data_IF_344445477933
#
_entry.id   IF_344445477933
#
_cell.length_a   1.000
_cell.length_b   1.000
_cell.length_c   1.000
_cell.angle_alpha   90.00
_cell.angle_beta   90.00
_cell.angle_gamma   90.00
#
_symmetry.space_group_name_H-M   'P 1'
#
loop_
_entity.id
_entity.type
_entity.pdbx_description
1 polymer ?
#
# COMPACT_ATOMS: atom_id res chain seq x y z
N UNK A 1 82.40 22.90 30.30
CA UNK A 1 81.94 21.57 29.82
C UNK A 1 81.80 21.35 28.33
N UNK A 2 82.64 20.75 27.74
CA UNK A 2 83.45 20.70 26.49
C UNK A 2 82.00 20.96 25.48
N UNK A 3 82.55 21.13 24.23
CA UNK A 3 82.69 21.26 22.88
C UNK A 3 82.23 19.38 21.98
N UNK A 4 81.93 19.34 21.15
CA UNK A 4 82.24 18.34 20.12
C UNK A 4 80.86 18.54 19.19
N UNK A 5 81.63 18.83 17.80
CA UNK A 5 81.02 18.67 16.59
C UNK A 5 81.14 16.62 15.97
N UNK A 6 80.03 16.70 15.62
CA UNK A 6 80.21 15.18 14.83
C UNK A 6 79.36 15.54 12.80
N UNK A 7 80.48 14.85 12.20
CA UNK A 7 80.10 15.68 10.54
C UNK A 7 78.82 14.83 9.84
N UNK A 8 78.08 15.87 9.28
CA UNK A 8 77.77 14.94 7.90
C UNK A 8 78.68 13.89 6.98
N UNK A 9 77.80 12.60 6.57
CA UNK A 9 78.92 12.54 5.80
C UNK A 9 77.37 12.06 4.36
N UNK A 10 77.40 13.06 3.72
CA UNK A 10 76.89 12.44 2.37
C UNK A 10 77.20 11.52 1.66
N UNK A 11 76.06 10.49 1.60
CA UNK A 11 76.03 9.45 0.41
C UNK A 11 75.45 9.55 -0.35
N UNK A 12 75.29 9.50 -1.54
CA UNK A 12 74.70 9.63 -2.72
C UNK A 12 74.45 8.41 -3.24
N UNK A 13 73.06 8.02 -2.80
CA UNK A 13 72.90 6.76 -3.14
C UNK A 13 71.94 6.62 -5.00
N UNK A 14 72.73 6.64 -5.87
CA UNK A 14 71.45 6.17 -7.35
C UNK A 14 71.00 5.23 -6.91
N UNK A 15 69.59 5.73 -6.92
CA UNK A 15 68.21 4.55 -6.72
C UNK A 15 67.73 4.38 -8.43
N UNK A 16 68.09 2.99 -8.85
CA UNK A 16 67.88 2.47 -10.30
C UNK A 16 66.49 2.35 -9.58
N UNK A 17 65.51 2.86 -10.27
CA UNK A 17 64.15 3.18 -10.54
C UNK A 17 63.99 1.22 -11.35
N UNK A 18 63.62 0.14 -10.37
CA UNK A 18 63.05 -0.59 -11.63
C UNK A 18 61.83 -0.74 -12.15
N UNK A 19 62.01 -1.12 -13.22
CA UNK A 19 60.56 -0.81 -14.24
C UNK A 19 60.04 -2.00 -13.97
N UNK A 20 58.82 -2.17 -13.42
CA UNK A 20 58.31 -3.14 -12.87
C UNK A 20 57.67 -3.39 -14.54
N UNK A 21 57.28 -5.10 -15.33
CA UNK A 21 56.64 -5.44 -15.96
C UNK A 21 55.18 -5.23 -16.10
N UNK A 22 54.62 -4.38 -16.87
CA UNK A 22 53.48 -4.21 -16.96
C UNK A 22 52.65 -5.50 -17.13
N UNK A 23 51.78 -5.61 -16.21
CA UNK A 23 51.27 -7.16 -15.81
C UNK A 23 50.31 -6.98 -17.12
N UNK A 24 49.98 -7.83 -18.29
CA UNK A 24 49.35 -8.02 -19.28
C UNK A 24 47.76 -7.60 -18.86
N UNK A 25 47.09 -7.22 -19.16
CA UNK A 25 45.46 -6.40 -18.98
C UNK A 25 44.84 -8.16 -19.65
N UNK A 26 44.12 -8.66 -18.22
CA UNK A 26 43.49 -10.01 -18.70
C UNK A 26 42.43 -9.45 -19.54
N UNK A 27 41.57 -10.75 -20.34
CA UNK A 27 40.50 -10.39 -21.63
C UNK A 27 39.05 -10.42 -20.53
N UNK A 28 38.77 -9.03 -20.85
CA UNK A 28 37.08 -9.24 -20.31
C UNK A 28 36.52 -8.34 -21.42
N UNK A 29 35.19 -8.16 -21.18
CA UNK A 29 34.11 -7.17 -21.04
C UNK A 29 33.23 -6.92 -20.68
N UNK A 30 32.68 -5.57 -20.56
CA UNK A 30 31.68 -4.63 -19.76
C UNK A 30 30.46 -4.25 -20.62
N UNK A 31 29.11 -4.12 -19.80
CA UNK A 31 28.16 -3.77 -20.66
C UNK A 31 27.44 -2.94 -20.36
N UNK A 32 27.29 -2.02 -20.74
CA UNK A 32 26.53 -0.81 -20.89
C UNK A 32 24.87 -0.78 -21.41
N UNK A 33 23.84 -0.93 -21.27
CA UNK A 33 23.54 -1.23 -19.59
C UNK A 33 23.59 -2.70 -19.21
N UNK A 34 23.82 -3.11 -17.63
CA UNK A 34 23.94 -4.23 -17.43
C UNK A 34 22.50 -5.14 -17.23
N UNK A 35 21.59 -4.27 -17.60
CA UNK A 35 19.80 -4.57 -17.67
C UNK A 35 19.19 -4.06 -17.94
N UNK A 36 18.07 -4.48 -18.96
CA UNK A 36 17.14 -4.13 -19.60
C UNK A 36 15.80 -5.36 -20.24
N UNK A 37 15.52 -4.71 -21.38
CA UNK A 37 13.91 -5.54 -21.11
C UNK A 37 14.59 -6.41 -22.68
N UNK A 38 13.79 -7.41 -23.11
CA UNK A 38 13.79 -8.45 -24.19
C UNK A 38 13.83 -7.55 -25.11
N UNK A 39 14.96 -7.46 -26.32
CA UNK A 39 14.65 -6.53 -27.44
C UNK A 39 15.56 -5.07 -26.98
N UNK A 40 15.90 -4.71 -26.19
CA UNK A 40 16.81 -3.76 -25.24
C UNK A 40 18.07 -3.90 -26.58
N UNK A 41 18.93 -2.67 -27.32
CA UNK A 41 20.04 -2.38 -27.09
C UNK A 41 20.52 -2.38 -26.10
N UNK A 42 22.34 -3.27 -26.13
CA UNK A 42 23.44 -3.30 -25.03
C UNK A 42 24.92 -3.14 -25.68
N UNK A 43 25.45 -2.14 -24.94
CA UNK A 43 26.92 -2.22 -25.97
C UNK A 43 27.75 -2.55 -25.26
N UNK A 44 28.45 -3.77 -26.07
CA UNK A 44 29.60 -4.49 -25.03
C UNK A 44 31.27 -3.76 -25.74
N UNK A 45 31.77 -3.58 -24.45
CA UNK A 45 33.19 -3.32 -24.56
C UNK A 45 34.18 -4.51 -24.17
N UNK A 46 35.44 -4.35 -24.77
CA UNK A 46 36.29 -5.38 -24.33
C UNK A 46 37.66 -5.23 -24.55
N UNK A 47 38.11 -5.45 -23.90
CA UNK A 47 39.51 -5.34 -23.59
C UNK A 47 40.68 -6.14 -23.36
N UNK A 48 42.08 -6.25 -23.87
CA UNK A 48 43.02 -7.35 -23.20
C UNK A 48 42.74 -8.60 -24.65
N UNK A 49 41.84 -8.19 -25.84
CA UNK A 49 42.05 -8.96 -26.76
C UNK A 49 43.17 -8.93 -27.88
N UNK A 50 43.79 -10.06 -28.80
CA UNK A 50 44.64 -9.62 -29.53
C UNK A 50 43.98 -8.38 -30.55
N UNK A 51 45.37 -7.19 -30.65
CA UNK A 51 44.83 -6.45 -31.64
C UNK A 51 45.03 -7.05 -33.25
N UNK A 52 43.79 -5.70 -33.44
CA UNK A 52 43.53 -6.17 -35.40
C UNK A 52 42.96 -7.82 -35.33
N UNK A 53 42.28 -8.14 -34.62
CA UNK A 53 42.09 -9.38 -34.52
C UNK A 53 40.35 -9.93 -35.04
N UNK A 54 39.62 -10.45 -35.77
CA UNK A 54 38.23 -10.34 -35.94
C UNK A 54 37.64 -11.18 -34.71
N UNK A 55 36.41 -11.49 -34.64
CA UNK A 55 35.36 -11.69 -33.31
C UNK A 55 34.14 -11.77 -33.27
N UNK A 56 33.69 -12.93 -32.25
CA UNK A 56 31.99 -12.68 -32.57
C UNK A 56 31.65 -12.77 -30.82
N UNK A 57 30.85 -11.49 -30.73
CA UNK A 57 29.82 -11.66 -29.35
C UNK A 57 28.64 -12.43 -29.29
N UNK A 58 28.58 -13.35 -28.58
CA UNK A 58 27.24 -14.52 -28.50
C UNK A 58 26.47 -14.17 -27.31
N UNK A 59 24.65 -13.80 -28.00
CA UNK A 59 23.98 -14.18 -26.93
C UNK A 59 22.79 -14.88 -26.76
N UNK A 60 22.67 -15.76 -26.15
CA UNK A 60 21.90 -16.90 -26.85
C UNK A 60 22.51 -18.07 -27.80
N UNK A 61 21.59 -18.04 -29.06
CA UNK A 61 21.75 -18.35 -30.51
C UNK A 61 21.77 -17.32 -31.25
N UNK A 62 21.93 -15.88 -30.83
CA UNK A 62 22.00 -14.71 -31.98
C UNK A 62 24.02 -14.21 -31.26
N UNK A 63 24.54 -14.54 -33.00
CA UNK A 63 25.74 -13.52 -32.83
C UNK A 63 26.11 -12.57 -33.04
N UNK A 64 27.24 -11.36 -33.03
CA UNK A 64 27.57 -10.19 -33.78
C UNK A 64 28.70 -10.51 -34.03
N UNK A 65 29.39 -9.90 -35.07
CA UNK A 65 30.65 -9.98 -35.90
C UNK A 65 31.38 -8.46 -35.08
N UNK A 66 32.47 -8.65 -34.15
CA UNK A 66 33.40 -7.16 -34.27
C UNK A 66 34.35 -7.58 -34.78
N UNK A 67 35.61 -6.32 -34.76
CA UNK A 67 37.24 -6.35 -34.72
C UNK A 67 37.82 -5.24 -34.09
N UNK A 68 38.58 -6.05 -33.60
CA UNK A 68 39.69 -5.24 -31.91
C UNK A 68 40.39 -4.24 -32.87
N UNK A 69 40.43 -3.38 -32.59
CA UNK A 69 41.58 -2.31 -32.96
C UNK A 69 42.93 -2.61 -32.25
N UNK A 70 43.85 -1.94 -32.61
CA UNK A 70 45.54 -2.06 -32.65
C UNK A 70 45.55 -2.13 -31.14
N UNK A 71 44.91 -1.17 -29.89
CA UNK A 71 45.10 -1.90 -28.95
C UNK A 71 44.48 -2.97 -28.33
N UNK A 72 43.92 -3.58 -28.82
CA UNK A 72 42.92 -4.83 -28.62
C UNK A 72 41.93 -4.70 -28.11
N UNK A 73 41.25 -3.37 -28.29
CA UNK A 73 40.06 -3.02 -27.79
C UNK A 73 38.96 -2.77 -28.57
N UNK A 74 37.75 -3.51 -28.54
CA UNK A 74 36.51 -2.98 -29.51
C UNK A 74 35.14 -2.87 -28.73
N UNK A 75 34.41 -1.68 -28.94
CA UNK A 75 32.78 -1.78 -28.88
C UNK A 75 31.74 -2.04 -30.13
N UNK A 76 30.89 -2.55 -29.37
CA UNK A 76 29.80 -3.21 -30.32
C UNK A 76 28.81 -2.79 -30.01
N UNK A 77 27.50 -2.55 -30.33
CA UNK A 77 26.56 -2.50 -30.07
C UNK A 77 25.46 -3.51 -30.75
N UNK A 78 24.71 -4.40 -29.77
CA UNK A 78 23.98 -5.26 -29.32
C UNK A 78 22.06 -5.28 -29.32
N UNK A 79 21.72 -6.64 -30.07
CA UNK A 79 20.02 -6.38 -29.36
C UNK A 79 20.29 -7.27 -28.43
N UNK A 80 19.58 -7.63 -27.23
CA UNK A 80 18.71 -8.54 -26.71
C UNK A 80 18.10 -9.35 -27.63
N UNK A 81 18.06 -10.76 -27.62
CA UNK A 81 17.13 -11.80 -28.07
C UNK A 81 15.43 -11.50 -27.48
N UNK A 82 14.40 -10.61 -28.49
CA UNK A 82 13.24 -10.72 -28.02
C UNK A 82 12.56 -11.51 -26.86
N UNK A 83 12.70 -13.31 -27.33
CA UNK A 83 12.50 -14.28 -26.28
C UNK A 83 13.26 -14.34 -25.31
N UNK A 84 14.32 -13.48 -24.85
CA UNK A 84 14.85 -14.14 -23.66
C UNK A 84 14.54 -13.46 -22.61
N UNK A 85 14.79 -14.09 -21.05
CA UNK A 85 14.43 -14.09 -20.40
C UNK A 85 15.52 -14.21 -18.75
N UNK A 86 15.13 -13.53 -18.08
CA UNK A 86 16.31 -13.86 -16.69
C UNK A 86 17.55 -13.72 -17.00
N UNK A 87 18.84 -14.20 -16.40
CA UNK A 87 20.33 -13.69 -16.74
C UNK A 87 20.87 -14.41 -17.65
N UNK A 88 21.50 -13.38 -18.97
CA UNK A 88 21.80 -13.83 -19.89
C UNK A 88 23.32 -14.11 -20.00
N UNK A 89 24.25 -14.35 -19.87
CA UNK A 89 25.66 -14.89 -20.37
C UNK A 89 25.83 -14.71 -21.53
N UNK A 90 26.32 -13.00 -22.30
CA UNK A 90 27.16 -12.64 -23.39
C UNK A 90 29.01 -13.10 -23.03
N UNK A 91 28.96 -13.48 -24.40
CA UNK A 91 30.29 -13.86 -24.43
C UNK A 91 31.25 -13.69 -25.63
N UNK A 92 32.11 -12.76 -25.58
CA UNK A 92 32.99 -12.11 -26.69
C UNK A 92 34.22 -13.22 -26.76
N UNK A 93 33.89 -13.34 -28.00
CA UNK A 93 35.14 -14.39 -28.58
C UNK A 93 36.04 -14.38 -29.67
N UNK A 94 37.61 -14.42 -29.61
CA UNK A 94 38.00 -14.74 -30.77
C UNK A 94 38.70 -15.77 -30.96
N UNK A 95 39.40 -16.16 -31.94
CA UNK A 95 40.29 -17.73 -31.98
C UNK A 95 40.84 -17.89 -30.76
N UNK A 96 41.54 -17.17 -29.91
CA UNK A 96 42.59 -17.13 -29.09
C UNK A 96 42.28 -16.75 -27.59
N UNK A 97 40.90 -15.97 -27.38
CA UNK A 97 40.37 -15.71 -25.87
C UNK A 97 38.99 -15.64 -26.14
N UNK A 98 38.67 -15.89 -25.10
CA UNK A 98 36.96 -15.81 -24.64
C UNK A 98 36.97 -14.32 -23.24
N UNK A 99 35.93 -14.48 -23.30
CA UNK A 99 35.53 -13.04 -21.92
C UNK A 99 33.91 -12.72 -21.83
N UNK A 100 32.86 -13.10 -20.64
CA UNK A 100 32.04 -13.10 -20.85
C UNK A 100 31.33 -12.09 -19.63
N UNK A 101 30.27 -11.84 -19.95
CA UNK A 101 29.41 -10.49 -18.82
C UNK A 101 27.86 -11.42 -18.60
N UNK A 102 27.07 -10.93 -17.58
CA UNK A 102 26.05 -11.60 -17.63
C UNK A 102 25.25 -9.65 -17.57
N UNK A 103 24.09 -10.22 -18.53
CA UNK A 103 23.18 -9.40 -18.47
C UNK A 103 21.86 -9.94 -18.30
N UNK A 104 21.38 -8.51 -17.19
CA UNK A 104 19.65 -9.46 -16.37
C UNK A 104 18.62 -8.99 -16.89
N UNK A 105 17.42 -9.84 -18.03
CA UNK A 105 16.31 -9.46 -18.76
C UNK A 105 15.33 -8.96 -17.31
N UNK A 106 15.14 -7.64 -17.82
CA UNK A 106 13.86 -7.37 -16.69
C UNK A 106 12.73 -8.49 -17.22
N UNK A 107 12.16 -8.54 -16.18
CA UNK A 107 11.04 -9.64 -16.54
C UNK A 107 9.53 -8.27 -17.12
N UNK A 108 8.80 -8.46 -17.86
CA UNK A 108 7.59 -6.94 -17.93
C UNK A 108 6.92 -6.83 -16.50
N UNK A 109 7.11 -5.29 -16.06
CA UNK A 109 5.95 -5.09 -15.22
C UNK A 109 5.06 -5.93 -15.30
N UNK A 110 4.52 -6.51 -13.98
CA UNK A 110 3.01 -6.87 -14.28
C UNK A 110 2.29 -5.66 -14.19
N UNK A 111 1.44 -5.49 -15.14
CA UNK A 111 0.80 -4.09 -15.07
C UNK A 111 -0.91 -4.53 -14.65
N UNK A 112 -0.69 -3.83 -13.05
CA UNK A 112 -1.64 -4.10 -12.26
C UNK A 112 -3.07 -3.53 -12.86
N UNK A 113 -4.07 -4.59 -12.24
CA UNK A 113 -5.50 -4.09 -12.76
C UNK A 113 -5.79 -2.83 -12.63
N UNK A 114 -6.38 -2.01 -13.53
CA UNK A 114 -7.28 -0.64 -12.84
C UNK A 114 -8.12 -0.69 -12.21
N UNK A 115 -8.13 0.38 -12.07
CA UNK A 115 -9.29 0.87 -11.11
C UNK A 115 -10.53 0.61 -11.65
N UNK A 116 -11.53 0.07 -11.32
CA UNK A 116 -12.68 -0.07 -11.88
C UNK A 116 -13.67 1.19 -11.95
N UNK A 117 -14.49 1.79 -12.99
CA UNK A 117 -15.52 2.90 -13.19
C UNK A 117 -17.00 2.57 -12.49
N UNK A 118 -17.14 1.31 -12.18
CA UNK A 118 -18.35 0.47 -11.77
C UNK A 118 -18.83 1.68 -10.50
N UNK A 119 -20.21 1.41 -10.86
CA UNK A 119 -20.92 1.97 -9.62
C UNK A 119 -20.68 1.86 -7.94
N UNK A 120 -20.79 0.38 -7.84
CA UNK A 120 -20.34 -0.30 -6.80
C UNK A 120 -18.58 -0.13 -6.84
N UNK A 121 -17.92 0.64 -5.62
CA UNK A 121 -16.49 0.92 -5.66
C UNK A 121 -15.85 -0.39 -4.62
N UNK A 122 -14.77 -0.63 -5.11
CA UNK A 122 -14.29 -1.32 -4.26
C UNK A 122 -12.57 -1.19 -3.81
N UNK A 123 -13.07 -0.96 -2.59
CA UNK A 123 -11.67 -0.49 -1.68
C UNK A 123 -10.72 -1.82 -0.41
N UNK A 124 -9.44 -1.99 -0.21
CA UNK A 124 -8.82 -2.42 1.03
C UNK A 124 -7.57 -1.96 1.75
N UNK A 125 -8.43 -2.18 2.80
CA UNK A 125 -6.86 -1.87 3.76
C UNK A 125 -5.98 -3.52 3.91
N UNK A 126 -4.70 -3.44 4.23
CA UNK A 126 -4.00 -4.63 4.45
C UNK A 126 -3.20 -3.80 5.82
N UNK A 127 -2.40 -5.08 6.29
CA UNK A 127 -1.85 -4.93 7.84
C UNK A 127 -0.30 -4.01 7.57
N UNK A 128 0.02 -4.06 6.71
CA UNK A 128 1.33 -3.06 6.24
C UNK A 128 1.17 -1.57 5.76
N UNK A 129 -0.40 -1.27 5.72
CA UNK A 129 -0.81 0.20 5.03
C UNK A 129 -0.50 0.28 3.81
N UNK A 130 -0.29 1.87 3.19
CA UNK A 130 -0.47 2.20 2.06
C UNK A 130 1.07 2.24 1.57
N UNK A 131 1.75 2.08 2.61
CA UNK A 131 3.19 2.12 1.92
C UNK A 131 3.75 1.06 1.61
N UNK A 132 2.87 -0.21 2.20
CA UNK A 132 2.92 -1.81 1.88
C UNK A 132 2.30 -2.05 0.39
N UNK A 133 3.47 -1.48 -1.19
CA UNK A 133 3.10 -1.41 -2.01
C UNK A 133 2.63 -2.86 -2.73
N UNK A 134 3.49 -3.81 -2.04
CA UNK A 134 3.70 -5.19 -2.58
C UNK A 134 1.77 -6.05 -2.15
N UNK A 135 1.63 -5.54 -1.01
CA UNK A 135 0.00 -5.89 -0.01
C UNK A 135 -0.96 -5.68 -1.45
N UNK A 136 -0.70 -4.33 -1.22
CA UNK A 136 -1.43 -3.65 -2.10
C UNK A 136 -1.29 -4.50 -4.11
N UNK A 137 -0.67 -4.24 -4.38
CA UNK A 137 -0.40 -5.07 -5.77
C UNK A 137 -1.01 -6.36 -5.80
N UNK A 138 -0.87 -7.22 -4.25
CA UNK A 138 -1.27 -8.69 -4.05
C UNK A 138 -3.26 -8.47 -4.36
N UNK A 139 -3.71 -7.78 -3.54
CA UNK A 139 -5.06 -7.45 -3.46
C UNK A 139 -5.48 -7.16 -4.77
N UNK A 140 -4.87 -6.20 -5.82
CA UNK A 140 -5.12 -6.09 -7.12
C UNK A 140 -5.39 -7.32 -8.00
N UNK A 141 -4.31 -8.01 -8.14
CA UNK A 141 -4.09 -9.14 -8.56
C UNK A 141 -5.43 -10.33 -7.97
N UNK A 142 -5.73 -10.29 -6.63
CA UNK A 142 -6.63 -11.50 -6.90
C UNK A 142 -7.85 -10.88 -6.86
N UNK A 143 -8.55 -9.56 -6.52
CA UNK A 143 -9.47 -8.76 -7.15
C UNK A 143 -9.83 -8.66 -8.49
N UNK A 144 -8.72 -8.89 -9.31
CA UNK A 144 -8.73 -8.64 -10.65
C UNK A 144 -9.24 -7.27 -10.86
N UNK A 145 -9.12 -6.04 -10.28
CA UNK A 145 -9.01 -4.64 -10.64
C UNK A 145 -8.04 -4.31 -9.17
N UNK A 146 -7.43 -2.86 -9.39
CA UNK A 146 -6.86 -1.92 -8.49
C UNK A 146 -8.29 -1.58 -7.16
N UNK A 147 -7.62 -1.36 -6.17
CA UNK A 147 -8.64 -0.77 -4.96
C UNK A 147 -8.67 0.74 -5.11
N UNK A 148 -10.02 0.93 -5.64
CA UNK A 148 -10.14 2.74 -5.42
C UNK A 148 -10.16 3.24 -4.39
N UNK A 149 -10.26 2.57 -3.20
CA UNK A 149 -10.24 2.87 -1.81
C UNK A 149 -9.20 2.84 -0.69
N UNK A 150 -8.62 3.06 -0.29
CA UNK A 150 -7.45 2.39 0.82
C UNK A 150 -7.78 2.76 1.57
N UNK A 151 -7.66 1.69 2.97
CA UNK A 151 -8.41 2.23 4.06
C UNK A 151 -7.19 2.04 5.01
N UNK A 152 -7.05 2.96 6.16
CA UNK A 152 -5.84 2.62 7.18
C UNK A 152 -5.83 3.56 7.93
N UNK A 153 -5.70 2.92 9.34
CA UNK A 153 -6.04 3.67 10.58
C UNK A 153 -4.43 4.61 11.06
N UNK A 154 -5.13 5.61 11.71
CA UNK A 154 -3.89 6.51 12.59
C UNK A 154 -4.87 6.84 14.15
N UNK A 155 -4.03 7.09 14.83
CA UNK A 155 -4.43 7.17 16.52
C UNK A 155 -4.32 8.81 16.13
N UNK A 156 -4.65 8.84 17.60
CA UNK A 156 -4.30 10.81 18.42
C UNK A 156 -3.47 10.95 18.54
N UNK A 157 -1.66 10.71 18.70
CA UNK A 157 -0.70 10.31 19.01
C UNK A 157 -0.02 10.47 17.53
N UNK A 158 -0.77 9.98 16.75
CA UNK A 158 -0.02 10.11 15.21
C UNK A 158 0.18 11.40 14.30
N UNK A 159 1.34 11.95 13.65
CA UNK A 159 0.89 13.34 12.90
C UNK A 159 -0.08 12.61 11.88
N UNK A 160 -0.42 13.87 10.69
CA UNK A 160 -1.37 13.77 9.40
C UNK A 160 -0.60 12.60 8.71
N UNK A 161 -1.12 11.94 8.19
CA UNK A 161 -0.66 10.86 7.29
C UNK A 161 -0.65 11.47 5.90
N UNK A 162 0.23 12.87 5.30
CA UNK A 162 0.37 13.25 4.00
C UNK A 162 0.80 12.08 3.34
N UNK A 163 2.15 11.33 4.25
CA UNK A 163 3.14 10.58 3.09
C UNK A 163 2.20 9.14 2.44
N UNK A 164 1.11 8.84 3.91
CA UNK A 164 0.43 7.85 3.51
C UNK A 164 -0.56 7.94 1.92
N UNK A 165 -1.56 9.10 2.08
CA UNK A 165 -2.38 9.58 1.25
C UNK A 165 -1.74 10.00 -0.05
N UNK A 166 -0.67 10.82 -0.10
CA UNK A 166 0.39 10.15 -1.60
C UNK A 166 0.86 8.92 -1.77
N UNK A 167 0.85 8.05 -1.36
CA UNK A 167 0.96 6.40 -1.72
C UNK A 167 -0.11 6.05 -2.00
N UNK A 168 -1.48 6.30 -1.49
CA UNK A 168 -2.39 6.29 -1.97
C UNK A 168 -3.22 6.46 -3.46
N UNK A 169 -2.67 8.42 -3.61
CA UNK A 169 -3.08 8.88 -4.60
C UNK A 169 -2.38 8.54 -6.10
N UNK A 170 -0.65 7.80 -5.44
CA UNK A 170 -0.11 7.43 -6.98
C UNK A 170 -0.98 6.09 -7.55
N UNK A 171 -1.50 5.15 -6.71
CA UNK A 171 -2.36 4.57 -7.09
C UNK A 171 -3.63 4.37 -7.87
N UNK A 172 -4.00 5.81 -7.89
CA UNK A 172 -5.43 6.32 -8.21
C UNK A 172 -6.91 6.38 -7.75
N UNK A 173 -6.34 5.86 -6.11
CA UNK A 173 -7.33 5.69 -4.70
C UNK A 173 -7.88 6.56 -4.18
N UNK A 174 -8.87 7.07 -3.41
CA UNK A 174 -8.99 7.88 -2.43
C UNK A 174 -8.51 7.30 -0.86
N UNK A 175 -7.46 7.29 -0.01
CA UNK A 175 -7.82 7.17 1.13
C UNK A 175 -8.75 7.45 2.32
N UNK A 176 -9.26 6.29 2.92
CA UNK A 176 -10.20 6.35 3.62
C UNK A 176 -9.48 6.33 5.56
N UNK A 177 -9.39 7.60 5.81
CA UNK A 177 -8.24 7.47 7.10
C UNK A 177 -9.34 7.57 8.33
N UNK A 178 -9.20 6.13 9.12
CA UNK A 178 -9.53 6.16 10.41
C UNK A 178 -9.02 7.07 11.28
N UNK A 179 -9.89 7.56 12.40
CA UNK A 179 -9.06 8.18 12.88
C UNK A 179 -9.03 8.26 14.08
N UNK A 180 -8.29 8.04 15.30
CA UNK A 180 -9.76 7.23 16.32
C UNK A 180 -8.35 7.61 17.77
N UNK A 181 -9.69 8.10 18.71
CA UNK A 181 -9.68 9.32 19.37
C UNK A 181 -9.19 8.38 20.68
N UNK A 182 -7.69 8.37 20.74
CA UNK A 182 -7.02 7.13 22.20
C UNK A 182 -5.66 7.22 21.55
N UNK A 183 -4.42 6.75 22.37
CA UNK A 183 -3.53 6.15 22.55
C UNK A 183 -3.53 4.32 21.96
N UNK A 184 -3.04 4.11 20.83
CA UNK A 184 -2.25 2.77 20.58
C UNK A 184 -1.94 2.31 21.68
N UNK A 185 -1.73 1.39 21.86
CA UNK A 185 -1.30 0.71 23.37
C UNK A 185 -1.78 0.70 24.52
N UNK A 186 -2.31 1.37 24.86
CA UNK A 186 -3.14 2.01 26.05
C UNK A 186 -4.32 1.01 26.25
N UNK A 187 -5.15 0.46 25.97
CA UNK A 187 -5.95 -0.30 25.68
C UNK A 187 -6.99 0.40 26.31
N UNK A 188 -8.29 -0.25 26.41
CA UNK A 188 -9.68 0.35 26.39
C UNK A 188 -10.10 1.11 27.45
N UNK A 189 -9.46 1.33 28.82
CA UNK A 189 -9.26 2.05 29.89
C UNK A 189 -8.37 3.53 29.67
N UNK A 190 -8.86 4.71 29.14
CA UNK A 190 -8.32 5.30 28.76
C UNK A 190 -8.79 7.08 28.89
N UNK A 191 -9.28 7.05 30.28
CA UNK A 191 -10.08 8.61 30.08
C UNK A 191 -9.65 10.41 30.11
N UNK A 192 -7.86 9.96 29.75
CA UNK A 192 -7.70 10.67 29.22
C UNK A 192 -8.30 11.59 27.78
N UNK A 193 -8.73 10.51 27.18
CA UNK A 193 -8.96 10.50 25.78
C UNK A 193 -10.83 10.32 25.67
N UNK A 194 -11.48 10.70 27.22
CA UNK A 194 -13.29 10.84 26.64
C UNK A 194 -13.79 11.69 26.56
N UNK A 195 -14.96 11.29 25.34
CA UNK A 195 -15.21 12.13 24.70
C UNK A 195 -15.81 13.67 25.09
N UNK A 196 -15.80 13.68 26.23
CA UNK A 196 -16.08 15.15 26.96
C UNK A 196 -14.46 16.19 26.85
N UNK A 197 -13.49 15.69 27.24
CA UNK A 197 -12.28 15.82 27.21
C UNK A 197 -12.22 16.85 25.57
N UNK A 198 -12.66 15.68 24.83
CA UNK A 198 -12.73 16.17 23.31
C UNK A 198 -13.36 17.13 22.92
N UNK A 199 -14.43 17.73 23.12
CA UNK A 199 -15.70 18.48 23.08
C UNK A 199 -15.33 19.81 24.17
N UNK A 200 -14.50 19.83 25.12
CA UNK A 200 -13.78 20.76 25.93
C UNK A 200 -12.24 21.14 25.17
N UNK A 201 -12.10 20.81 24.15
CA UNK A 201 -11.38 21.36 23.60
C UNK A 201 -9.25 21.03 23.66
N UNK A 202 -9.12 20.23 24.82
CA UNK A 202 -7.97 19.30 25.77
C UNK A 202 -7.31 19.04 24.03
N UNK A 203 -7.94 18.78 23.05
CA UNK A 203 -7.09 18.22 21.37
C UNK A 203 -7.42 19.40 20.57
N UNK A 204 -7.50 20.03 20.37
CA UNK A 204 -7.52 21.12 19.56
C UNK A 204 -6.53 21.30 18.60
N UNK A 205 -4.95 21.87 19.78
CA UNK A 205 -3.88 22.21 19.05
C UNK A 205 -3.56 21.05 18.15
N UNK A 206 -3.66 19.58 18.53
CA UNK A 206 -3.92 18.31 17.35
C UNK A 206 -4.76 18.47 16.15
N UNK A 207 -6.02 18.75 16.59
CA UNK A 207 -6.80 18.83 15.62
C UNK A 207 -6.96 19.54 14.61
N UNK A 208 -6.37 20.86 14.85
CA UNK A 208 -6.05 22.11 14.38
C UNK A 208 -4.61 22.11 13.25
N UNK A 209 -3.54 21.27 14.00
CA UNK A 209 -2.38 20.43 12.92
C UNK A 209 -3.02 19.59 11.76
N UNK A 210 -4.06 18.80 11.89
CA UNK A 210 -4.67 17.81 11.43
C UNK A 210 -4.91 18.77 9.83
N UNK A 211 -6.32 19.40 10.32
CA UNK A 211 -7.20 20.29 9.58
C UNK A 211 -6.04 21.04 8.45
N UNK A 212 -4.61 21.84 9.39
CA UNK A 212 -3.95 22.81 8.24
C UNK A 212 -3.13 21.84 7.67
N UNK A 213 -2.72 20.61 7.90
CA UNK A 213 -2.10 19.78 6.82
C UNK A 213 -2.91 19.03 5.69
N UNK A 214 -4.01 18.79 5.82
CA UNK A 214 -4.94 18.20 5.24
C UNK A 214 -5.65 19.48 4.33
N UNK A 215 -5.97 20.70 4.81
CA UNK A 215 -5.91 21.81 3.69
C UNK A 215 -4.92 22.66 2.74
N UNK A 216 -3.11 22.41 3.18
CA UNK A 216 -2.77 22.25 2.65
C UNK A 216 -2.49 21.09 1.60
N UNK A 217 -2.59 19.85 1.63
CA UNK A 217 -2.50 18.61 1.13
C UNK A 217 -3.42 18.98 -0.14
N UNK A 218 -5.01 19.54 0.52
CA UNK A 218 -5.77 19.69 -1.02
C UNK A 218 -6.10 19.08 -1.99
N UNK A 219 -6.21 17.14 -1.60
CA UNK A 219 -6.40 16.45 -2.21
C UNK A 219 -7.75 15.89 -1.78
N UNK A 220 -8.47 14.98 -2.16
CA UNK A 220 -9.67 14.47 -1.88
C UNK A 220 -9.35 13.41 -0.87
N UNK A 221 -9.73 13.76 0.34
CA UNK A 221 -9.54 12.51 1.64
C UNK A 221 -11.03 12.24 1.91
N UNK A 222 -11.24 10.83 2.98
CA UNK A 222 -12.18 10.48 3.49
C UNK A 222 -11.78 10.16 4.68
N UNK A 223 -11.81 11.09 6.08
CA UNK A 223 -12.33 10.83 7.25
C UNK A 223 -13.04 10.24 7.48
N UNK A 224 -12.75 9.42 8.58
CA UNK A 224 -13.45 8.64 9.24
C UNK A 224 -13.54 8.35 11.22
N UNK A 225 -13.41 9.55 11.82
CA UNK A 225 -13.39 9.72 13.21
C UNK A 225 -14.39 8.53 14.37
N UNK A 226 -13.33 8.22 15.09
CA UNK A 226 -14.20 7.37 16.17
C UNK A 226 -15.02 6.44 15.52
N UNK A 227 -14.67 5.07 14.79
CA UNK A 227 -15.49 4.57 14.29
C UNK A 227 -16.00 3.27 15.51
N UNK A 228 -16.99 2.43 15.00
CA UNK A 228 -17.62 1.49 15.18
C UNK A 228 -18.44 2.21 17.31
N UNK A 229 -18.62 3.35 17.29
CA UNK A 229 -19.10 4.24 18.16
C UNK A 229 -19.98 3.19 19.02
N UNK A 230 -21.18 2.50 18.68
CA UNK A 230 -21.77 1.68 19.02
C UNK A 230 -21.64 0.44 19.48
N UNK A 231 -20.47 -0.06 19.41
CA UNK A 231 -19.77 -1.24 20.08
C UNK A 231 -19.68 -0.51 21.74
N UNK A 232 -18.65 -1.45 22.65
CA UNK A 232 -18.24 -1.47 23.46
C UNK A 232 -16.76 -1.33 24.28
N UNK A 233 -16.09 -1.96 22.84
CA UNK A 233 -14.34 -2.13 22.27
C UNK A 233 -13.31 -1.24 22.31
N UNK A 234 -14.19 0.12 22.23
CA UNK A 234 -13.28 1.35 22.00
C UNK A 234 -13.31 2.48 23.19
N UNK A 235 -12.34 3.18 23.34
CA UNK A 235 -12.28 4.34 24.46
C UNK A 235 -13.38 5.30 24.55
N UNK A 236 -13.59 5.51 23.43
CA UNK A 236 -14.41 6.46 22.53
C UNK A 236 -16.56 5.75 23.26
N UNK A 237 -16.12 4.40 23.32
CA UNK A 237 -17.85 3.97 23.16
C UNK A 237 -18.53 5.01 24.56
N UNK A 238 -19.91 5.80 24.25
CA UNK A 238 -20.93 5.70 25.11
C UNK A 238 -20.74 4.49 26.18
N UNK A 239 -20.57 4.88 27.14
CA UNK A 239 -20.42 4.30 28.62
C UNK A 239 -19.42 3.53 28.81
N UNK A 240 -18.16 3.51 27.90
CA UNK A 240 -16.64 3.38 27.67
C UNK A 240 -16.37 4.67 28.73
N UNK A 241 -14.91 4.88 29.47
CA UNK A 241 -14.61 5.83 29.91
C UNK A 241 -15.24 6.81 30.86
N UNK A 242 -16.09 6.72 30.82
CA UNK A 242 -17.15 7.97 31.26
C UNK A 242 -18.21 8.35 30.70
N UNK A 243 -17.96 8.12 29.09
CA UNK A 243 -18.73 8.96 28.20
C UNK A 243 -20.09 8.65 28.36
N UNK A 244 -20.97 9.76 28.07
CA UNK A 244 -22.32 9.79 28.35
C UNK A 244 -23.44 9.80 27.00
N UNK A 245 -24.20 9.34 27.19
CA UNK A 245 -25.58 9.47 25.98
C UNK A 245 -25.04 10.43 25.76
N UNK A 246 -24.96 10.83 23.81
CA UNK A 246 -24.91 12.10 23.31
C UNK A 246 -23.42 12.57 23.06
N UNK A 247 -22.44 12.30 23.99
CA UNK A 247 -21.26 12.69 24.03
C UNK A 247 -20.44 12.69 22.83
N UNK A 248 -20.39 11.48 22.08
CA UNK A 248 -20.01 11.31 20.69
C UNK A 248 -20.60 11.71 19.66
N UNK A 249 -21.82 12.28 19.63
CA UNK A 249 -21.79 13.53 18.89
C UNK A 249 -21.94 14.73 18.57
N UNK A 250 -21.56 14.90 20.28
CA UNK A 250 -20.93 16.52 20.52
C UNK A 250 -19.37 16.27 20.02
N UNK A 251 -18.80 15.74 20.36
CA UNK A 251 -17.29 15.27 20.24
C UNK A 251 -16.70 15.17 18.71
N UNK A 252 -17.76 14.21 17.86
CA UNK A 252 -17.47 14.66 16.69
C UNK A 252 -17.98 16.01 15.61
N UNK A 253 -18.78 16.96 16.37
CA UNK A 253 -19.65 17.88 15.90
C UNK A 253 -18.17 19.07 15.89
N UNK A 254 -17.70 18.59 17.06
CA UNK A 254 -16.30 20.00 17.74
C UNK A 254 -15.35 19.15 17.05
N UNK A 255 -14.82 18.15 16.52
CA UNK A 255 -13.98 17.99 15.85
C UNK A 255 -13.64 18.26 14.53
N UNK A 256 -15.03 18.13 14.00
CA UNK A 256 -15.52 18.60 12.58
C UNK A 256 -15.21 19.98 12.18
N UNK A 257 -15.89 21.34 13.23
CA UNK A 257 -16.02 22.09 14.03
C UNK A 257 -14.29 23.12 13.28
N UNK A 258 -13.27 22.51 14.23
CA UNK A 258 -11.96 22.63 14.24
C UNK A 258 -11.39 22.72 13.15
N UNK A 259 -11.53 21.16 12.16
CA UNK A 259 -11.19 20.84 10.88
C UNK A 259 -11.60 21.95 10.09
N UNK A 260 -12.86 22.16 9.78
CA UNK A 260 -13.31 23.01 9.26
C UNK A 260 -12.50 24.30 8.89
N UNK A 261 -12.55 25.15 10.57
CA UNK A 261 -11.75 26.03 10.57
C UNK A 261 -10.37 26.42 10.06
N UNK A 262 -9.87 25.24 9.97
CA UNK A 262 -8.81 25.25 8.47
C UNK A 262 -8.65 25.49 7.44
N UNK A 263 -10.11 25.30 7.14
CA UNK A 263 -9.96 25.67 5.22
C UNK A 263 -10.01 24.18 5.23
N UNK A 264 -10.17 23.53 5.64
CA UNK A 264 -10.04 22.10 4.74
C UNK A 264 -11.03 21.35 4.33
N UNK A 265 -11.61 21.70 2.99
CA UNK A 265 -12.63 21.68 2.90
C UNK A 265 -13.05 20.69 1.63
N UNK A 266 -10.98 20.01 1.54
CA UNK A 266 -11.29 18.27 0.57
C UNK A 266 -11.88 17.78 1.44
N UNK A 267 -11.87 17.38 2.87
CA UNK A 267 -11.68 16.19 3.52
C UNK A 267 -13.60 15.92 3.73
N UNK A 268 -14.03 14.38 3.03
CA UNK A 268 -15.24 14.21 3.42
C UNK A 268 -15.89 13.34 4.41
N UNK A 269 -16.68 13.36 5.41
CA UNK A 269 -16.78 13.26 6.79
C UNK A 269 -17.36 11.70 6.70
N UNK A 270 -16.61 10.55 7.25
CA UNK A 270 -17.54 9.57 7.02
C UNK A 270 -17.73 9.03 8.32
N UNK A 271 -19.52 9.28 8.92
CA UNK A 271 -19.80 8.61 9.89
C UNK A 271 -20.00 6.73 9.70
N UNK A 272 -19.68 6.16 10.72
CA UNK A 272 -19.51 4.68 10.49
C UNK A 272 -19.29 3.90 11.79
N UNK A 273 -20.55 3.71 12.01
CA UNK A 273 -21.29 2.28 13.37
C UNK A 273 -20.83 1.37 12.63
N UNK A 274 -20.80 0.20 13.60
CA UNK A 274 -20.56 -1.38 13.78
C UNK A 274 -22.41 -1.76 12.79
N UNK A 275 -22.62 -2.74 12.07
CA UNK A 275 -23.87 -3.10 12.27
C UNK A 275 -24.24 -3.74 13.64
N UNK A 276 -25.76 -2.89 13.38
CA UNK A 276 -26.29 -3.41 14.80
C UNK A 276 -27.01 -4.42 15.41
N UNK A 277 -26.60 -4.94 15.98
CA UNK A 277 -26.80 -5.95 17.03
C UNK A 277 -27.67 -5.83 18.20
N UNK A 278 -27.65 -6.98 18.79
CA UNK A 278 -28.22 -6.98 20.23
C UNK A 278 -27.10 -6.75 21.49
N UNK A 279 -28.06 -5.31 21.94
CA UNK A 279 -27.34 -4.28 22.89
C UNK A 279 -26.12 -3.62 22.59
N UNK A 280 -26.16 -3.32 21.08
CA UNK A 280 -25.26 -2.12 20.97
C UNK A 280 -26.00 -0.77 20.96
N UNK A 281 -25.28 0.45 21.33
CA UNK A 281 -25.92 1.83 21.24
C UNK A 281 -26.74 2.11 20.49
N UNK A 282 -27.82 2.79 20.72
CA UNK A 282 -28.67 3.59 19.49
C UNK A 282 -27.74 4.24 18.47
N UNK A 283 -28.09 4.30 17.28
CA UNK A 283 -27.27 4.85 16.46
C UNK A 283 -28.01 6.50 16.16
N UNK A 284 -29.19 6.76 16.73
CA UNK A 284 -29.95 7.87 16.66
C UNK A 284 -29.07 9.25 17.88
N UNK A 285 -28.91 8.65 18.60
CA UNK A 285 -28.36 9.29 19.87
C UNK A 285 -26.62 9.59 19.66
N UNK A 286 -26.13 8.59 18.54
CA UNK A 286 -24.78 9.00 18.21
C UNK A 286 -24.46 9.52 16.83
N UNK A 287 -25.91 10.26 16.07
CA UNK A 287 -25.55 10.70 14.75
C UNK A 287 -25.19 12.23 15.04
N UNK A 288 -24.32 12.40 14.35
CA UNK A 288 -24.19 14.26 14.58
C UNK A 288 -24.58 15.28 14.18
N UNK A 289 -25.54 14.71 12.81
CA UNK A 289 -26.61 15.44 12.32
C UNK A 289 -26.13 15.39 10.95
N UNK A 290 -27.10 15.81 9.42
CA UNK A 290 -26.65 15.82 8.38
C UNK A 290 -25.37 17.13 7.77
N UNK A 291 -25.50 17.96 8.72
CA UNK A 291 -24.72 19.05 8.14
C UNK A 291 -23.10 18.86 8.98
N UNK A 292 -22.81 17.53 9.20
CA UNK A 292 -21.75 17.30 10.15
C UNK A 292 -21.31 15.51 9.51
N UNK A 293 -21.88 15.27 8.31
CA UNK A 293 -21.45 13.97 7.81
C UNK A 293 -21.91 13.83 6.49
N UNK A 294 -20.70 13.69 5.41
CA UNK A 294 -20.58 13.49 3.75
C UNK A 294 -21.34 11.98 3.36
N UNK A 295 -20.88 10.92 4.20
CA UNK A 295 -21.36 9.29 3.93
C UNK A 295 -21.29 8.55 5.20
N UNK A 296 -22.28 8.42 5.03
CA UNK A 296 -22.86 7.09 6.43
C UNK A 296 -21.83 5.77 5.85
N UNK A 297 -21.70 5.09 6.83
CA UNK A 297 -20.75 3.63 6.66
C UNK A 297 -21.97 2.40 7.34
N UNK A 298 -21.04 1.60 7.28
CA UNK A 298 -21.36 -0.15 8.10
C UNK A 298 -19.87 -0.53 8.07
N UNK A 299 -19.35 -0.99 9.53
CA UNK A 299 -18.37 -2.16 9.57
C UNK A 299 -19.62 -3.18 9.84
N UNK A 300 -18.80 -4.67 9.32
CA UNK A 300 -19.76 -5.54 9.45
C UNK A 300 -18.84 -7.18 8.71
N UNK A 301 -18.60 -7.83 9.62
CA UNK A 301 -18.30 -9.22 9.44
C UNK A 301 -18.78 -10.79 9.86
N UNK A 302 -18.55 -11.43 8.89
CA UNK A 302 -19.52 -12.81 8.85
C UNK A 302 -17.93 -13.31 9.62
N UNK A 303 -18.20 -13.55 10.90
CA UNK A 303 -17.42 -14.39 11.64
C UNK A 303 -17.71 -15.84 11.64
N UNK A 304 -18.27 -16.13 11.08
CA UNK A 304 -18.97 -17.68 10.44
C UNK A 304 -18.89 -18.89 12.36
N UNK A 305 -18.29 -19.72 12.33
CA UNK A 305 -18.20 -20.09 13.50
C UNK A 305 -16.65 -19.81 14.08
N UNK A 306 -16.01 -19.11 13.63
CA UNK A 306 -14.74 -18.74 14.38
C UNK A 306 -14.49 -18.17 15.65
N UNK A 307 -15.56 -18.16 16.25
CA UNK A 307 -15.60 -17.48 17.81
C UNK A 307 -16.91 -18.37 18.45
N UNK A 308 -16.56 -18.47 19.73
CA UNK A 308 -17.57 -19.10 20.35
C UNK A 308 -19.02 -18.70 20.71
N UNK A 309 -19.03 -17.07 20.29
CA UNK A 309 -20.53 -16.25 20.11
C UNK A 309 -20.86 -16.23 18.98
N UNK A 310 -20.45 -16.66 17.90
CA UNK A 310 -20.47 -16.05 16.49
C UNK A 310 -21.10 -17.04 16.02
N UNK A 311 -22.08 -16.91 14.96
CA UNK A 311 -22.75 -18.26 13.91
C UNK A 311 -22.39 -17.40 12.48
N UNK A 312 -22.32 -18.29 11.34
CA UNK A 312 -22.61 -18.00 10.14
C UNK A 312 -23.71 -17.26 10.04
N UNK A 313 -23.47 -16.05 9.39
CA UNK A 313 -24.45 -14.99 8.76
C UNK A 313 -24.19 -14.86 7.64
N UNK A 314 -25.52 -14.36 6.30
CA UNK A 314 -25.66 -14.18 5.02
C UNK A 314 -25.21 -12.42 5.20
N UNK A 315 -24.88 -12.39 3.97
CA UNK A 315 -24.51 -10.77 3.51
C UNK A 315 -25.87 -9.57 3.75
N UNK A 316 -26.80 -9.97 3.61
CA UNK A 316 -28.27 -9.76 3.05
C UNK A 316 -28.86 -9.03 4.92
N UNK A 317 -28.68 -10.43 5.77
CA UNK A 317 -29.00 -10.70 7.16
C UNK A 317 -27.51 -9.91 7.84
N UNK A 318 -26.55 -9.76 7.45
CA UNK A 318 -25.55 -8.72 8.30
C UNK A 318 -25.37 -7.42 7.95
N UNK A 319 -26.20 -7.04 7.08
CA UNK A 319 -25.75 -5.45 6.49
C UNK A 319 -27.14 -4.91 6.08
N UNK A 320 -28.84 -4.99 6.06
CA UNK A 320 -29.52 -4.91 5.60
C UNK A 320 -30.45 -3.78 6.69
N UNK A 321 -30.21 -4.45 7.96
CA UNK A 321 -30.85 -3.83 9.22
C UNK A 321 -29.84 -2.68 9.35
N UNK A 322 -28.58 -2.57 9.31
CA UNK A 322 -27.82 -1.09 9.55
C UNK A 322 -28.14 -0.50 8.34
N UNK A 323 -28.18 -0.91 7.42
CA UNK A 323 -28.17 0.12 5.84
C UNK A 323 -29.70 0.70 5.72
N UNK A 324 -30.64 0.32 6.61
CA UNK A 324 -32.08 0.79 6.71
C UNK A 324 -32.47 1.69 7.80
N UNK A 325 -31.64 1.81 9.08
CA UNK A 325 -31.78 2.58 9.80
C UNK A 325 -30.72 3.70 9.27
N UNK A 326 -29.79 3.89 8.48
CA UNK A 326 -28.87 4.72 7.89
C UNK A 326 -29.70 5.52 7.21
N UNK A 327 -30.36 5.07 6.22
CA UNK A 327 -31.39 5.50 5.21
C UNK A 327 -32.50 6.05 6.16
N UNK A 328 -32.61 5.90 6.92
CA UNK A 328 -33.72 6.90 7.84
C UNK A 328 -32.68 7.53 8.88
N UNK A 329 -31.69 7.63 9.08
CA UNK A 329 -31.29 8.89 10.19
C UNK A 329 -30.34 9.80 8.93
N UNK A 330 -29.61 9.28 7.43
CA UNK A 330 -29.27 10.53 6.70
C UNK A 330 -29.59 9.90 5.78
N UNK A 331 -31.24 10.53 5.02
CA UNK A 331 -31.56 10.25 3.96
C UNK A 331 -30.93 11.24 2.55
N UNK A 332 -30.47 10.46 2.19
CA UNK A 332 -29.76 11.16 0.76
C UNK A 332 -28.40 11.34 0.68
N UNK A 333 -27.85 10.42 2.01
CA UNK A 333 -25.97 10.10 1.96
C UNK A 333 -25.43 9.36 1.13
N UNK A 334 -24.79 8.94 0.52
CA UNK A 334 -24.12 7.73 -0.15
C UNK A 334 -24.01 6.78 1.11
N UNK A 335 -23.69 5.35 1.02
CA UNK A 335 -23.10 4.80 1.80
C UNK A 335 -22.39 3.84 1.30
N UNK A 336 -21.30 3.38 2.23
CA UNK A 336 -20.34 2.41 2.07
C UNK A 336 -20.17 1.60 3.16
N UNK A 337 -19.10 0.26 2.70
CA UNK A 337 -19.18 -0.73 3.75
C UNK A 337 -17.61 -0.23 3.93
N UNK A 338 -17.76 0.43 5.15
CA UNK A 338 -16.24 1.22 5.20
C UNK A 338 -15.25 -0.39 6.12
N UNK A 339 -15.64 -0.69 6.85
CA UNK A 339 -14.85 -2.42 6.92
C UNK A 339 -15.83 -3.81 6.65
N UNK A 340 -15.42 -4.83 5.79
CA UNK A 340 -16.24 -6.30 5.65
C UNK A 340 -14.88 -6.98 5.50
N UNK A 341 -15.41 -8.51 5.71
CA UNK A 341 -15.05 -9.77 5.88
C UNK A 341 -15.79 -10.84 6.11
N UNK A 342 -15.32 -12.12 5.51
CA UNK A 342 -15.63 -13.21 6.14
C UNK A 342 -14.61 -14.19 6.55
N UNK A 343 -14.40 -14.87 7.52
CA UNK A 343 -14.16 -16.19 7.66
C UNK A 343 -14.37 -17.40 7.07
N UNK A 344 -13.55 -18.26 7.14
CA UNK A 344 -13.93 -19.65 6.12
C UNK A 344 -14.40 -20.50 7.19
N UNK A 345 -14.52 -19.98 8.37
CA UNK A 345 -15.86 -21.73 9.02
C UNK A 345 -17.07 -21.43 9.45
N UNK A 346 -17.49 -22.22 9.50
CA UNK A 346 -19.32 -22.36 9.38
C UNK A 346 -20.27 -22.13 8.29
N UNK A 347 -19.73 -22.11 7.09
CA UNK A 347 -20.53 -21.66 5.68
C UNK A 347 -18.96 -21.99 4.42
N UNK A 348 -19.20 -21.15 3.27
CA UNK A 348 -18.58 -20.68 1.89
C UNK A 348 -18.46 -19.53 2.32
N UNK A 349 -16.97 -19.39 2.32
CA UNK A 349 -16.32 -17.95 1.83
C UNK A 349 -16.45 -17.80 0.34
N UNK A 350 -16.25 -18.35 -0.42
CA UNK A 350 -16.30 -18.41 -1.68
C UNK A 350 -17.94 -17.86 -1.96
N UNK A 351 -18.96 -18.66 -1.71
CA UNK A 351 -20.34 -18.39 -1.39
C UNK A 351 -20.49 -16.82 -1.17
N UNK A 352 -20.36 -16.55 -0.16
CA UNK A 352 -20.71 -15.55 1.00
C UNK A 352 -19.50 -14.29 0.17
N UNK A 353 -19.20 -14.06 -0.61
CA UNK A 353 -17.88 -13.36 -0.93
C UNK A 353 -18.96 -12.95 -2.21
N UNK A 354 -19.50 -13.67 -3.16
CA UNK A 354 -20.39 -13.69 -4.24
C UNK A 354 -21.81 -12.75 -3.78
N UNK A 355 -22.43 -13.52 -2.65
CA UNK A 355 -23.39 -12.75 -2.44
C UNK A 355 -23.35 -11.33 -1.92
N UNK A 356 -22.08 -11.04 -1.53
CA UNK A 356 -21.98 -9.93 -0.78
C UNK A 356 -21.42 -8.60 -2.03
N UNK A 357 -21.25 -9.14 -2.65
CA UNK A 357 -20.91 -8.00 -3.85
C UNK A 357 -22.30 -8.10 -5.10
N UNK A 358 -22.72 -9.18 -4.96
CA UNK A 358 -24.14 -8.92 -5.88
C UNK A 358 -25.30 -7.89 -5.11
N UNK A 359 -24.96 -8.44 -3.18
CA UNK A 359 -26.77 -7.49 -2.30
C UNK A 359 -26.08 -6.24 -2.60
N UNK A 360 -24.72 -5.93 -2.14
CA UNK A 360 -24.31 -4.32 -2.40
C UNK A 360 -24.70 -3.80 -3.53
N UNK A 361 -24.41 -4.30 -4.46
CA UNK A 361 -24.19 -3.65 -6.06
C UNK A 361 -26.09 -4.03 -6.85
N UNK A 362 -27.29 -4.28 -5.47
CA UNK A 362 -28.23 -4.08 -5.93
C UNK A 362 -28.75 -2.90 -5.14
N UNK A 363 -27.97 -2.32 -4.07
CA UNK A 363 -28.45 -1.11 -3.33
C UNK A 363 -28.28 -0.24 -3.97
N UNK A 364 -28.78 0.87 -4.76
CA UNK A 364 -28.27 2.50 -5.88
C UNK A 364 -27.30 3.00 -4.87
N UNK A 365 -27.61 3.44 -3.56
CA UNK A 365 -27.20 4.00 -2.84
C UNK A 365 -25.65 3.77 -1.82
N UNK A 366 -25.46 2.60 -2.06
CA UNK A 366 -24.23 2.06 -1.69
C UNK A 366 -23.15 2.40 -2.91
N UNK A 367 -22.11 2.97 -2.08
CA UNK A 367 -21.81 3.44 -3.70
C UNK A 367 -19.76 2.57 -3.25
N UNK A 368 -19.84 1.82 -2.15
CA UNK A 368 -18.62 1.34 -2.33
C UNK A 368 -17.82 0.19 -1.42
N UNK A 369 -17.24 -0.77 -1.04
CA UNK A 369 -17.07 -1.11 0.15
C UNK A 369 -15.75 -1.48 0.13
N UNK A 370 -15.12 -2.13 1.63
CA UNK A 370 -13.56 -1.23 1.64
C UNK A 370 -13.49 -3.41 2.22
N UNK A 371 -12.53 -4.17 2.07
CA UNK A 371 -12.39 -5.39 2.04
C UNK A 371 -10.93 -5.27 2.92
N UNK A 372 -11.33 -5.70 4.47
CA UNK A 372 -9.93 -6.15 5.39
C UNK A 372 -9.36 -7.47 4.95
N UNK A 373 -8.13 -6.90 4.24
CA UNK A 373 -7.51 -8.01 3.86
C UNK A 373 -6.74 -8.20 5.03
N UNK A 374 -6.67 -8.69 5.80
CA UNK A 374 -5.63 -8.85 6.82
C UNK A 374 -5.75 -10.51 7.66
N UNK A 375 -5.03 -10.93 8.02
CA UNK A 375 -5.06 -12.24 9.22
C UNK A 375 -5.31 -11.76 10.71
N UNK A 376 -5.88 -11.86 11.56
CA UNK A 376 -5.99 -11.22 12.17
C UNK A 376 -6.78 -12.26 13.43
N UNK A 377 -8.37 -11.96 13.82
CA UNK A 377 -9.10 -12.84 14.62
C UNK A 377 -9.35 -13.69 14.22
N UNK A 378 -9.75 -13.80 13.03
CA UNK A 378 -9.67 -14.62 11.77
C UNK A 378 -8.67 -14.84 10.44
N UNK A 379 -8.73 -15.82 9.81
CA UNK A 379 -7.70 -15.59 8.14
C UNK A 379 -9.20 -14.29 7.51
N UNK A 380 -9.10 -13.39 7.44
CA UNK A 380 -10.01 -12.40 6.73
C UNK A 380 -9.15 -12.59 5.47
N UNK A 381 -8.66 -12.78 5.11
CA UNK A 381 -7.27 -12.40 3.87
C UNK A 381 -8.27 -12.93 2.43
N UNK A 382 -8.34 -11.92 1.35
CA UNK A 382 -8.95 -12.95 -0.17
C UNK A 382 -8.59 -14.06 -0.30
N UNK A 383 -7.33 -14.27 -0.02
CA UNK A 383 -6.67 -15.56 -0.55
C UNK A 383 -6.63 -16.50 0.57
N UNK A 384 -7.77 -16.46 1.79
CA UNK A 384 -7.61 -17.56 2.42
C UNK A 384 -8.13 -18.64 1.92
N UNK A 385 -8.57 -18.83 1.31
CA UNK A 385 -8.28 -20.09 0.08
C UNK A 385 -8.76 -19.66 -1.37
N UNK A 386 -8.60 -20.78 -2.49
CA UNK A 386 -7.69 -20.17 -3.51
C UNK A 386 -9.92 -20.29 -4.67
N UNK A 387 -10.78 -20.92 -3.74
CA UNK A 387 -12.02 -20.75 -4.25
C UNK A 387 -12.70 -19.44 -3.66
N UNK A 388 -12.15 -18.63 -2.37
CA UNK A 388 -12.03 -17.44 -1.85
C UNK A 388 -11.90 -16.28 -2.99
N UNK A 389 -10.76 -16.57 -3.45
CA UNK A 389 -9.87 -15.29 -4.19
C UNK A 389 -10.98 -15.21 -5.46
N UNK A 390 -10.72 -16.93 -6.06
CA UNK A 390 -11.48 -16.83 -7.11
C UNK A 390 -12.97 -16.24 -7.44
N UNK A 391 -13.83 -16.79 -6.22
CA UNK A 391 -15.39 -16.53 -6.08
C UNK A 391 -15.49 -14.57 -6.04
N UNK A 392 -14.39 -13.67 -5.56
CA UNK A 392 -14.27 -12.57 -4.75
C UNK A 392 -13.43 -12.28 -6.52
N UNK A 393 -13.07 -12.48 -7.47
CA UNK A 393 -12.51 -11.71 -8.61
C UNK A 393 -13.45 -11.76 -9.58
N UNK A 394 -14.35 -13.11 -9.19
CA UNK A 394 -15.50 -13.26 -10.27
C UNK A 394 -16.54 -12.48 -9.86
N UNK A 395 -16.79 -12.17 -9.00
CA UNK A 395 -18.20 -11.34 -8.35
C UNK A 395 -17.96 -10.17 -8.54
N UNK A 396 -16.73 -9.62 -8.27
CA UNK A 396 -16.33 -8.21 -8.66
C UNK A 396 -16.12 -8.23 -10.24
N UNK A 397 -15.61 -8.64 -10.81
CA UNK A 397 -16.48 -8.68 -12.64
C UNK A 397 -17.91 -8.73 -12.84
N UNK A 398 -18.84 -9.60 -12.35
CA UNK A 398 -19.73 -9.75 -12.65
C UNK A 398 -20.75 -8.77 -12.02
N UNK A 399 -20.50 -7.16 -11.30
CA UNK A 399 -21.22 -6.37 -10.48
C UNK A 399 -21.34 -4.84 -11.84
N UNK A 400 -20.94 -5.51 -12.80
CA UNK A 400 -20.89 -4.45 -14.19
C UNK A 400 -22.31 -4.18 -14.10
N UNK A 401 -23.03 -2.41 -13.75
CA UNK A 401 -24.37 -2.39 -14.27
C UNK A 401 -23.88 -0.83 -14.60
#
# INVERSE_FOLDING_TARGET
MKKLLVAIALGIGLTLAAVQPVQAASTQISLSPTSGHAGSGVTVSGTGFRASTAGSIAVGSTTFSFQTAASGAFSKAIVIPSTASGNLTITAKTSSVKASAVFTVAAPAQQLPPVSTDPLRFGAATEGGPLASAELDEVSQLAGESPSVVMFYKDFLQAPPVAEMNAVRARGAVSLVTWEPWAWGGGLVQPAYSLDRITAGDFDARILQWGQALASWGQPVMLRFGHEMNGDWYPWAEGVNRNQPGDYAQAWRHVHDVVASTGAGNVQWVWAPNVPYWGSTDLAGLYPGAGYVDVVALDGYNWGTSASWSSWISPEDLFAPGIAQLRTLAPGKPIIIAETASSEAGGSKAAWNTSLVSYLAAQPDVTGFVWFHIQKEADWRINSSATSASAFKAALQARRS
#
